data_IF_183134374844
#
_entry.id   IF_183134374844
#
_cell.length_a   1.000
_cell.length_b   1.000
_cell.length_c   1.000
_cell.angle_alpha   90.00
_cell.angle_beta   90.00
_cell.angle_gamma   90.00
#
_symmetry.space_group_name_H-M   'P 1'
#
loop_
_entity.id
_entity.type
_entity.pdbx_description
1 polymer ?
#
# COMPACT_ATOMS: atom_id res chain seq x y z
N UNK A 1 -24.33 -9.16 5.84
CA UNK A 1 -23.55 -10.29 5.02
C UNK A 1 -22.41 -10.39 5.12
N UNK A 2 -21.30 -10.83 5.11
CA UNK A 2 -19.94 -10.85 4.74
C UNK A 2 -20.01 -10.23 3.23
N UNK A 3 -18.76 -9.82 3.31
CA UNK A 3 -18.67 -9.37 1.58
C UNK A 3 -16.90 -9.62 1.15
N UNK A 4 -16.58 -9.59 0.17
CA UNK A 4 -15.14 -9.77 -0.20
C UNK A 4 -14.83 -8.42 -1.03
N UNK A 5 -14.46 -7.89 -1.17
CA UNK A 5 -13.76 -6.35 -2.11
C UNK A 5 -11.99 -6.81 -2.06
N UNK A 6 -11.96 -6.67 -3.67
CA UNK A 6 -10.60 -6.65 -3.77
C UNK A 6 -9.99 -4.91 -4.62
N UNK A 7 -9.60 -4.54 -4.05
CA UNK A 7 -9.01 -3.46 -4.53
C UNK A 7 -7.50 -2.99 -5.03
N UNK A 8 -7.51 -3.08 -6.12
CA UNK A 8 -5.97 -3.20 -6.96
C UNK A 8 -5.73 -1.34 -7.11
N UNK A 9 -5.15 -0.79 -6.48
CA UNK A 9 -4.78 0.39 -7.22
C UNK A 9 -3.73 0.06 -8.74
N UNK A 10 -4.03 1.27 -8.85
CA UNK A 10 -2.58 1.44 -10.47
C UNK A 10 -1.55 1.89 -9.64
N UNK A 11 -1.87 3.03 -8.84
CA UNK A 11 -0.73 3.58 -7.62
C UNK A 11 0.17 2.67 -7.06
N UNK A 12 1.25 2.78 -7.47
CA UNK A 12 2.30 4.24 -7.68
C UNK A 12 3.12 4.17 -9.61
N UNK A 13 2.40 3.06 -10.44
CA UNK A 13 2.94 2.67 -11.47
C UNK A 13 2.91 3.58 -12.26
N UNK A 14 4.09 3.60 -13.36
CA UNK A 14 4.07 4.51 -14.32
C UNK A 14 3.35 4.75 -15.38
N UNK A 15 2.76 6.22 -16.07
CA UNK A 15 3.31 6.98 -15.98
C UNK A 15 3.17 7.62 -14.36
N UNK A 16 4.31 8.42 -13.77
CA UNK A 16 3.77 9.19 -12.89
C UNK A 16 3.12 10.60 -12.76
N UNK A 17 1.79 10.44 -13.45
CA UNK A 17 0.63 11.33 -13.65
C UNK A 17 -0.22 11.39 -12.18
N UNK A 18 0.14 12.69 -11.90
CA UNK A 18 -0.28 12.93 -10.57
C UNK A 18 -0.98 14.46 -10.41
N UNK A 19 -1.79 14.77 -9.73
CA UNK A 19 -2.09 16.37 -9.95
C UNK A 19 -1.38 17.31 -9.12
N UNK A 20 -0.92 18.11 -9.52
CA UNK A 20 0.36 18.86 -9.43
C UNK A 20 0.41 19.38 -7.28
N UNK A 21 -1.16 19.28 -6.64
CA UNK A 21 -1.06 19.80 -5.23
C UNK A 21 -0.47 18.84 -4.63
N UNK A 22 -0.54 17.49 -5.21
CA UNK A 22 0.12 15.93 -4.23
C UNK A 22 1.71 16.32 -4.51
N UNK A 23 2.30 16.80 -5.66
CA UNK A 23 3.83 16.66 -5.79
C UNK A 23 4.55 18.06 -5.43
N UNK A 24 3.84 19.68 -5.57
CA UNK A 24 4.69 20.91 -4.91
C UNK A 24 5.04 20.81 -3.48
N UNK A 25 4.31 19.74 -2.10
CA UNK A 25 5.09 20.05 -1.04
C UNK A 25 6.54 19.44 -1.14
N UNK A 26 6.62 18.14 -2.24
CA UNK A 26 7.95 17.60 -2.24
C UNK A 26 9.04 18.58 -3.16
N UNK A 27 8.60 19.40 -3.98
CA UNK A 27 9.20 20.48 -5.02
C UNK A 27 9.85 21.05 -4.13
N UNK A 28 8.87 21.87 -3.11
CA UNK A 28 9.65 22.95 -2.28
C UNK A 28 10.34 22.23 -1.47
N UNK A 29 10.26 21.19 -1.10
CA UNK A 29 11.89 20.64 -0.52
C UNK A 29 12.83 20.15 -1.34
N UNK A 30 12.96 20.89 -2.46
CA UNK A 30 14.10 20.73 -3.85
C UNK A 30 14.49 19.16 -3.98
N UNK A 31 13.12 18.14 -4.07
CA UNK A 31 13.72 16.88 -4.16
C UNK A 31 13.62 16.88 -6.42
N UNK A 32 13.95 15.72 -6.69
CA UNK A 32 14.58 15.60 -8.04
C UNK A 32 12.65 15.51 -8.56
N UNK A 33 12.33 15.64 -10.24
CA UNK A 33 11.21 15.80 -10.41
C UNK A 33 9.92 14.52 -10.32
N UNK A 34 11.08 13.23 -10.22
CA UNK A 34 10.54 11.79 -10.26
C UNK A 34 9.58 11.73 -8.71
N UNK A 35 10.96 11.80 -7.89
CA UNK A 35 10.80 11.84 -6.56
C UNK A 35 9.45 12.38 -6.16
N UNK A 36 9.41 13.93 -6.50
CA UNK A 36 8.02 14.57 -6.22
C UNK A 36 7.04 14.41 -6.58
N UNK A 37 6.63 13.54 -7.67
CA UNK A 37 5.46 12.99 -8.67
C UNK A 37 5.34 11.04 -8.11
N UNK A 38 6.47 10.69 -7.94
CA UNK A 38 6.28 9.45 -6.95
C UNK A 38 5.90 9.81 -5.77
N UNK A 39 6.36 10.58 -4.99
CA UNK A 39 5.66 10.63 -3.28
C UNK A 39 4.21 11.41 -3.29
N UNK A 40 4.10 11.97 -4.34
CA UNK A 40 2.69 12.59 -4.55
C UNK A 40 1.52 11.61 -5.09
N UNK A 41 1.96 10.60 -5.49
CA UNK A 41 1.02 9.16 -6.09
C UNK A 41 0.74 8.09 -4.85
N UNK A 42 2.07 8.26 -3.63
CA UNK A 42 2.11 7.29 -2.89
C UNK A 42 1.43 8.57 -1.71
N UNK A 43 0.86 9.63 -1.12
CA UNK A 43 -0.04 10.50 -0.70
C UNK A 43 -1.26 10.25 -0.86
N UNK A 44 -1.51 10.35 -2.39
CA UNK A 44 -2.41 10.16 -2.89
C UNK A 44 -3.19 8.68 -2.67
N UNK A 45 -2.79 7.64 -2.56
CA UNK A 45 -2.94 6.40 -1.95
C UNK A 45 -2.86 6.33 -0.82
N UNK A 46 -2.36 6.61 -0.05
CA UNK A 46 -2.62 6.80 1.36
C UNK A 46 -3.85 7.45 1.56
N UNK A 47 -3.84 8.42 1.28
CA UNK A 47 -5.57 9.45 1.46
C UNK A 47 -6.63 8.60 1.06
N UNK A 48 -6.86 7.69 -0.08
CA UNK A 48 -7.75 6.95 -0.91
C UNK A 48 -7.97 5.53 0.26
N UNK A 49 -6.78 5.12 0.94
CA UNK A 49 -6.98 4.06 1.37
C UNK A 49 -7.88 4.45 3.05
N UNK A 50 -7.33 5.43 3.51
CA UNK A 50 -7.84 7.05 4.33
C UNK A 50 -9.40 6.25 4.33
N UNK A 51 -9.80 7.14 2.75
CA UNK A 51 -11.52 7.24 2.88
C UNK A 51 -12.08 5.77 3.02
N UNK A 52 -11.43 4.52 2.95
CA UNK A 52 -12.03 3.13 2.58
C UNK A 52 -11.71 2.71 4.20
N UNK A 53 -10.64 3.39 5.02
CA UNK A 53 -11.03 2.52 6.29
C UNK A 53 -12.12 3.59 7.33
N UNK A 54 -12.24 5.13 6.78
CA UNK A 54 -13.38 6.28 6.82
C UNK A 54 -14.59 5.61 7.12
N UNK A 55 -14.77 5.08 5.58
CA UNK A 55 -16.25 4.80 5.34
C UNK A 55 -16.37 2.76 6.07
N UNK A 56 -15.46 2.42 5.93
CA UNK A 56 -15.83 0.91 7.15
C UNK A 56 -15.89 1.51 8.65
N UNK A 57 -15.50 2.21 8.97
CA UNK A 57 -15.89 3.02 10.67
C UNK A 57 -17.14 3.76 10.57
N UNK A 58 -17.58 4.11 9.61
CA UNK A 58 -19.07 4.94 9.08
C UNK A 58 -20.23 4.34 9.36
N UNK A 59 -19.60 2.97 8.04
CA UNK A 59 -20.76 1.89 8.22
C UNK A 59 -20.79 0.47 9.57
N UNK A 60 -19.72 0.89 10.81
CA UNK A 60 -19.97 0.29 11.84
C UNK A 60 -19.10 -1.51 11.04
N UNK A 61 -18.42 -1.23 10.76
CA UNK A 61 -18.14 -2.69 9.86
C UNK A 61 -16.50 -3.14 9.89
N UNK A 62 -16.08 -2.04 10.69
CA UNK A 62 -14.01 -2.17 11.18
C UNK A 62 -14.53 -3.34 12.30
N UNK A 63 -15.02 -3.17 13.23
CA UNK A 63 -15.10 -5.03 14.05
C UNK A 63 -15.46 -6.12 13.15
N UNK A 64 -16.27 -6.44 12.30
CA UNK A 64 -15.83 -7.61 11.39
C UNK A 64 -15.28 -7.44 10.16
N UNK A 65 -14.14 -6.55 9.55
CA UNK A 65 -13.87 -6.71 8.62
C UNK A 65 -12.15 -7.32 8.76
N UNK A 66 -11.79 -7.74 7.96
CA UNK A 66 -10.15 -8.10 7.93
C UNK A 66 -9.79 -7.20 6.75
N UNK A 67 -8.69 -6.37 7.28
CA UNK A 67 -7.93 -5.39 5.66
C UNK A 67 -6.28 -5.63 5.29
N UNK A 68 -6.12 -6.50 4.61
CA UNK A 68 -4.67 -6.43 4.28
C UNK A 68 -4.55 -6.07 2.63
N UNK A 69 -3.15 -5.54 3.62
CA UNK A 69 -2.64 -4.46 2.44
C UNK A 69 -1.31 -5.38 1.73
N UNK A 70 -1.24 -5.25 0.70
CA UNK A 70 0.24 -5.74 0.25
C UNK A 70 0.29 -4.91 -1.39
N UNK A 71 1.35 -5.03 -1.84
CA UNK A 71 1.97 -4.78 -3.45
C UNK A 71 2.65 -6.51 -4.25
N UNK A 72 2.15 -6.18 -5.43
CA UNK A 72 2.18 -6.96 -6.51
C UNK A 72 3.39 -7.29 -6.79
N UNK A 73 4.36 -6.70 -6.81
CA UNK A 73 6.03 -6.96 -6.94
C UNK A 73 7.19 -5.57 -5.98
N UNK A 74 8.41 -5.55 -6.35
CA UNK A 74 8.94 -4.72 -5.85
C UNK A 74 9.06 -3.33 -6.60
N UNK A 75 10.38 -2.47 -6.18
CA UNK A 75 10.25 -1.43 -6.60
C UNK A 75 10.56 -1.24 -8.08
N UNK A 76 10.13 -0.75 -9.12
CA UNK A 76 10.61 -0.85 -10.66
C UNK A 76 11.81 -0.10 -10.34
N UNK A 77 13.14 -0.37 -10.13
CA UNK A 77 14.29 0.04 -9.95
C UNK A 77 15.22 0.99 -11.19
N UNK A 78 13.96 0.74 -12.65
CA UNK A 78 14.54 1.73 -13.74
C UNK A 78 13.57 2.61 -14.40
N UNK A 79 12.81 2.98 -13.51
CA UNK A 79 11.09 3.37 -13.52
C UNK A 79 11.49 5.03 -14.31
N UNK A 80 12.19 5.68 -14.27
CA UNK A 80 12.31 6.34 -15.47
C UNK A 80 13.75 6.47 -16.50
N UNK A 81 12.90 6.82 -17.63
CA UNK A 81 13.99 7.34 -18.42
C UNK A 81 14.86 8.47 -18.34
N UNK A 82 15.12 8.53 -17.17
CA UNK A 82 15.88 9.75 -16.47
C UNK A 82 16.84 9.19 -15.53
N UNK A 83 17.29 8.12 -15.41
CA UNK A 83 18.69 7.70 -14.91
C UNK A 83 18.38 7.47 -13.35
N UNK A 84 17.35 8.08 -12.66
CA UNK A 84 17.31 7.81 -11.43
C UNK A 84 16.65 6.41 -10.63
N UNK A 85 16.98 5.63 -10.27
CA UNK A 85 16.59 4.04 -9.78
C UNK A 85 15.50 4.16 -8.48
N UNK A 86 14.55 4.01 -8.20
CA UNK A 86 13.85 4.02 -7.12
C UNK A 86 14.01 2.35 -6.48
N UNK A 87 15.20 2.19 -5.68
CA UNK A 87 15.37 0.84 -5.01
C UNK A 87 14.78 0.59 -3.89
N UNK A 88 14.81 -1.15 -3.52
CA UNK A 88 14.72 -0.56 -1.79
C UNK A 88 16.51 -1.01 -0.96
N UNK A 89 16.19 0.35 -0.05
CA UNK A 89 17.99 0.33 0.59
C UNK A 89 17.97 -0.95 0.99
N UNK A 90 17.27 -1.96 1.53
CA UNK A 90 17.46 -2.89 2.34
C UNK A 90 17.99 -3.97 1.38
N UNK A 91 17.25 -4.16 0.18
CA UNK A 91 17.04 -5.30 -0.52
C UNK A 91 17.60 -5.08 -1.54
N UNK A 92 18.43 -5.81 -2.46
CA UNK A 92 19.01 -6.14 -4.30
C UNK A 92 17.57 -6.60 -4.77
N UNK A 93 17.85 -5.60 -5.82
CA UNK A 93 17.03 -6.01 -6.81
C UNK A 93 15.77 -5.38 -7.08
N UNK A 94 15.03 -5.68 -8.05
CA UNK A 94 13.83 -4.60 -8.39
C UNK A 94 12.49 -5.60 -9.16
N UNK A 95 11.79 -4.79 -9.53
CA UNK A 95 10.45 -5.12 -10.32
C UNK A 95 10.84 -6.24 -11.46
N UNK A 96 10.51 -7.15 -11.52
CA UNK A 96 11.21 -8.45 -13.10
C UNK A 96 12.98 -9.04 -12.38
N UNK A 97 12.90 -9.38 -11.25
CA UNK A 97 14.15 -9.97 -10.79
C UNK A 97 13.77 -10.52 -9.65
N UNK A 98 14.57 -11.58 -9.48
CA UNK A 98 14.10 -12.58 -8.26
C UNK A 98 15.03 -12.18 -7.37
N UNK A 99 15.44 -11.08 -7.07
CA UNK A 99 16.54 -10.53 -5.75
C UNK A 99 14.80 -10.43 -4.48
N UNK A 100 15.57 -10.25 -3.54
CA UNK A 100 14.98 -9.80 -2.53
C UNK A 100 14.01 -8.66 -2.93
N UNK A 101 14.97 -7.54 -3.21
CA UNK A 101 13.73 -6.10 -3.72
C UNK A 101 13.17 -6.15 -5.00
N UNK A 102 13.13 -7.33 -5.57
CA UNK A 102 12.22 -7.41 -6.55
C UNK A 102 10.52 -8.31 -6.04
N UNK A 103 11.11 -9.38 -5.32
CA UNK A 103 10.06 -10.18 -4.89
C UNK A 103 9.94 -9.92 -3.07
N UNK A 104 10.19 -9.10 -2.60
CA UNK A 104 10.09 -9.23 -1.29
C UNK A 104 9.05 -7.31 -1.09
N UNK A 105 7.68 -7.61 -0.80
CA UNK A 105 7.23 -6.88 -0.58
C UNK A 105 6.70 -6.05 0.83
N UNK A 106 5.72 -5.08 1.07
CA UNK A 106 5.06 -4.64 2.25
C UNK A 106 3.90 -5.65 2.02
N UNK A 107 3.77 -6.13 3.16
CA UNK A 107 2.72 -6.72 3.31
C UNK A 107 2.49 -6.48 4.67
N UNK A 108 1.02 -6.11 4.99
CA UNK A 108 0.01 -5.90 6.47
C UNK A 108 -1.21 -6.48 6.73
N UNK A 109 -1.72 -7.24 7.87
CA UNK A 109 -2.73 -7.29 8.06
C UNK A 109 -3.67 -6.20 9.22
N UNK A 110 -4.68 -5.92 9.16
CA UNK A 110 -5.10 -5.16 10.00
C UNK A 110 -6.83 -6.16 10.69
N UNK A 111 -6.50 -6.89 11.77
CA UNK A 111 -7.74 -7.78 12.19
C UNK A 111 -8.15 -7.09 13.01
N UNK A 112 -9.61 -6.94 13.48
CA UNK A 112 -10.36 -6.37 14.34
C UNK A 112 -10.02 -6.82 15.27
N UNK A 113 -10.23 -5.95 16.72
CA UNK A 113 -9.89 -6.94 18.14
C UNK A 113 -11.30 -7.82 18.26
N UNK A 114 -12.03 -7.84 17.87
CA UNK A 114 -13.43 -8.54 18.10
C UNK A 114 -12.60 -9.92 17.48
N UNK A 115 -12.75 -10.11 16.10
CA UNK A 115 -12.06 -11.56 15.34
C UNK A 115 -10.98 -11.68 15.70
N UNK A 116 -9.62 -10.84 16.95
CA UNK A 116 -8.85 -11.21 17.73
C UNK A 116 -8.89 -12.32 18.62
N UNK A 117 -10.52 -11.65 18.93
CA UNK A 117 -10.47 -12.20 20.88
C UNK A 117 -11.03 -13.61 20.02
N UNK A 118 -12.04 -13.94 19.30
CA UNK A 118 -12.99 -14.95 19.05
C UNK A 118 -11.91 -16.19 18.56
N UNK A 119 -10.60 -16.17 17.92
CA UNK A 119 -9.67 -16.75 17.64
C UNK A 119 -8.77 -17.37 18.65
N UNK A 120 -9.04 -16.90 19.92
CA UNK A 120 -8.38 -16.96 21.19
C UNK A 120 -8.46 -17.49 21.86
N UNK A 121 -9.61 -18.06 21.98
CA UNK A 121 -11.01 -18.73 22.78
C UNK A 121 -10.95 -19.69 22.21
N UNK A 122 -10.27 -21.30 22.20
CA UNK A 122 -9.98 -22.38 22.01
C UNK A 122 -11.56 -22.42 21.90
N UNK A 123 -11.54 -23.48 20.74
CA UNK A 123 -13.43 -24.16 20.71
C UNK A 123 -13.14 -25.53 21.43
N UNK A 124 -13.64 -24.88 22.86
CA UNK A 124 -14.01 -25.93 24.12
C UNK A 124 -15.71 -25.85 23.84
N UNK A 125 -16.54 -27.16 23.38
CA UNK A 125 -17.26 -27.19 24.02
C UNK A 125 -18.62 -27.79 23.00
N UNK A 126 -18.44 -28.40 22.51
CA UNK A 126 -19.75 -29.53 21.68
C UNK A 126 -19.62 -30.53 22.53
N UNK A 127 -19.39 -31.43 23.42
CA UNK A 127 -19.68 -32.80 23.86
C UNK A 127 -21.68 -32.70 23.56
#
# INVERSE_FOLDING_TARGET
MPFFCYLAFNAVHTPLEIVEHWADPFRQQGLPEVWCRLYGMLQNLDENIGKVSACLEELRLTENTIVLFTADHGPCGSASHQGESVSMPVCAGSKGQFYQGGVRVPCFLVVAVALAKSRREPAEQSR
#
